data_IF_089617611007
#
_entry.id   IF_089617611007
#
_cell.length_a   1.000
_cell.length_b   1.000
_cell.length_c   1.000
_cell.angle_alpha   90.00
_cell.angle_beta   90.00
_cell.angle_gamma   90.00
#
_symmetry.space_group_name_H-M   'P 1'
#
loop_
_entity.id
_entity.type
_entity.pdbx_description
1 polymer ?
#
# COMPACT_ATOMS: atom_id res chain seq x y z
N UNK A 1 -19.43 -20.50 -24.28
CA UNK A 1 -18.26 -20.82 -24.79
C UNK A 1 -17.92 -22.09 -24.73
N UNK A 2 -16.93 -22.87 -25.63
CA UNK A 2 -16.56 -24.11 -25.93
C UNK A 2 -15.47 -24.20 -24.83
N UNK A 3 -15.21 -25.43 -24.86
CA UNK A 3 -13.95 -26.74 -23.80
C UNK A 3 -12.80 -25.83 -24.93
N UNK A 4 -12.43 -25.94 -26.13
CA UNK A 4 -11.69 -25.15 -26.69
C UNK A 4 -11.71 -23.83 -26.69
N UNK A 5 -12.56 -22.88 -26.70
CA UNK A 5 -12.17 -21.61 -26.51
C UNK A 5 -11.71 -21.11 -25.16
N UNK A 6 -12.01 -22.02 -24.08
CA UNK A 6 -11.98 -21.77 -22.84
C UNK A 6 -9.96 -21.90 -22.62
N UNK A 7 -9.59 -22.70 -23.73
CA UNK A 7 -8.20 -23.42 -23.46
C UNK A 7 -7.34 -22.70 -24.31
N UNK A 8 -7.71 -22.34 -25.63
CA UNK A 8 -7.49 -20.98 -26.28
C UNK A 8 -6.73 -20.18 -25.28
N UNK A 9 -7.60 -19.70 -24.57
CA UNK A 9 -7.18 -18.24 -23.69
C UNK A 9 -6.70 -18.56 -22.65
N UNK A 10 -6.81 -19.46 -22.15
CA UNK A 10 -5.69 -20.08 -20.90
C UNK A 10 -4.38 -20.26 -21.53
N UNK A 11 -4.53 -20.62 -22.57
CA UNK A 11 -2.97 -20.58 -23.30
C UNK A 11 -2.53 -19.48 -23.69
N UNK A 12 -3.46 -18.36 -24.17
CA UNK A 12 -2.82 -17.04 -24.25
C UNK A 12 -3.05 -16.38 -23.11
N UNK A 13 -2.99 -16.19 -22.02
CA UNK A 13 -3.09 -15.64 -20.45
C UNK A 13 -1.84 -16.23 -20.27
N UNK A 14 -1.59 -17.77 -20.59
CA UNK A 14 -0.04 -18.18 -20.00
C UNK A 14 0.93 -17.48 -20.92
N UNK A 15 1.05 -17.00 -22.34
CA UNK A 15 1.66 -16.51 -23.32
C UNK A 15 1.69 -14.75 -22.12
N UNK A 16 0.84 -13.99 -22.19
CA UNK A 16 0.76 -13.36 -21.76
C UNK A 16 1.74 -12.68 -20.45
N UNK A 17 1.22 -13.86 -19.26
CA UNK A 17 1.69 -13.72 -17.84
C UNK A 17 3.24 -14.07 -18.09
N UNK A 18 3.57 -14.51 -18.81
CA UNK A 18 5.41 -15.04 -19.11
C UNK A 18 6.50 -13.36 -19.73
N UNK A 19 5.69 -12.03 -19.79
CA UNK A 19 5.34 -10.71 -20.63
C UNK A 19 5.63 -10.15 -19.48
N UNK A 20 5.66 -8.76 -19.56
CA UNK A 20 6.00 -7.63 -18.13
C UNK A 20 4.63 -7.21 -19.00
N UNK A 21 3.63 -7.07 -18.00
CA UNK A 21 1.97 -6.79 -18.56
C UNK A 21 1.64 -5.61 -17.41
N UNK A 22 1.09 -4.91 -17.62
CA UNK A 22 0.47 -3.82 -16.40
C UNK A 22 -0.38 -4.20 -15.52
N UNK A 23 -0.40 -3.81 -14.53
CA UNK A 23 -1.12 -3.74 -13.37
C UNK A 23 -2.68 -4.06 -13.84
N UNK A 24 -3.20 -3.47 -14.14
CA UNK A 24 -4.50 -3.49 -14.45
C UNK A 24 -4.57 -4.63 -15.46
N UNK A 25 -4.25 -5.24 -16.73
CA UNK A 25 -4.25 -6.03 -17.48
C UNK A 25 -4.26 -7.36 -16.40
N UNK A 26 -3.00 -7.41 -15.96
CA UNK A 26 -2.97 -8.65 -14.80
C UNK A 26 -4.56 -8.88 -14.07
N UNK A 27 -4.89 -7.68 -13.19
CA UNK A 27 -6.09 -7.63 -12.53
C UNK A 27 -7.32 -8.44 -13.97
N UNK A 28 -7.57 -7.90 -14.47
CA UNK A 28 -8.39 -8.50 -15.55
C UNK A 28 -7.98 -9.63 -16.17
N UNK A 29 -6.98 -10.11 -16.78
CA UNK A 29 -6.95 -11.45 -16.40
C UNK A 29 -7.10 -12.42 -15.80
N UNK A 30 -6.60 -11.63 -14.28
CA UNK A 30 -7.13 -12.49 -12.60
C UNK A 30 -8.68 -12.86 -12.97
N UNK A 31 -9.56 -11.53 -13.22
CA UNK A 31 -10.98 -12.02 -13.07
C UNK A 31 -11.36 -13.02 -14.04
N UNK A 32 -10.85 -12.35 -15.33
CA UNK A 32 -11.08 -13.47 -16.11
C UNK A 32 -10.98 -14.84 -16.45
N UNK A 33 -10.12 -15.67 -15.48
CA UNK A 33 -9.87 -16.39 -15.14
C UNK A 33 -10.33 -16.92 -14.26
N UNK A 34 -11.40 -16.29 -13.35
CA UNK A 34 -12.06 -16.65 -12.27
C UNK A 34 -13.50 -17.55 -13.18
N UNK A 35 -14.03 -16.88 -13.96
CA UNK A 35 -15.11 -16.49 -15.20
C UNK A 35 -14.88 -18.19 -15.90
N UNK A 36 -13.73 -17.76 -16.65
CA UNK A 36 -13.28 -19.15 -16.79
C UNK A 36 -13.51 -20.47 -16.56
N UNK A 37 -12.96 -20.43 -15.03
CA UNK A 37 -13.16 -21.74 -14.12
C UNK A 37 -14.53 -21.72 -13.61
N UNK A 38 -15.43 -21.01 -13.98
CA UNK A 38 -16.24 -21.26 -13.10
C UNK A 38 -17.75 -22.23 -14.78
N UNK A 39 -17.00 -21.68 -15.75
CA UNK A 39 -17.60 -22.52 -17.13
C UNK A 39 -17.26 -24.18 -17.00
N UNK A 40 -15.67 -24.39 -16.69
CA UNK A 40 -14.94 -25.02 -16.82
C UNK A 40 -16.02 -26.10 -15.92
N UNK A 41 -15.88 -25.66 -14.72
CA UNK A 41 -17.02 -26.57 -13.48
C UNK A 41 -17.90 -26.76 -13.60
N UNK A 42 -18.88 -26.31 -14.72
CA UNK A 42 -20.04 -25.85 -15.57
C UNK A 42 -20.14 -27.65 -16.26
N UNK A 43 -18.93 -27.21 -17.61
CA UNK A 43 -18.54 -28.45 -18.50
C UNK A 43 -18.87 -29.49 -17.87
N UNK A 44 -17.59 -30.06 -16.46
CA UNK A 44 -17.62 -31.14 -16.11
C UNK A 44 -18.32 -31.94 -15.92
N UNK A 45 -19.87 -31.33 -15.26
CA UNK A 45 -20.97 -31.80 -15.37
C UNK A 45 -21.51 -32.45 -16.35
N UNK A 46 -21.62 -32.33 -17.28
CA UNK A 46 -22.03 -33.06 -18.67
C UNK A 46 -21.08 -33.44 -19.19
N UNK A 47 -19.90 -33.82 -18.89
CA UNK A 47 -19.10 -35.21 -19.71
C UNK A 47 -19.63 -36.17 -19.56
N UNK A 48 -19.84 -37.34 -20.43
CA UNK A 48 -20.24 -38.46 -20.58
C UNK A 48 -19.35 -39.84 -20.57
N UNK A 49 -18.01 -39.07 -20.33
CA UNK A 49 -16.76 -40.22 -20.09
C UNK A 49 -15.98 -39.60 -19.20
N UNK A 50 -14.96 -40.52 -18.12
CA UNK A 50 -14.23 -40.43 -17.43
C UNK A 50 -12.87 -39.33 -18.34
N UNK A 51 -13.01 -39.90 -19.62
CA UNK A 51 -11.42 -39.02 -20.33
C UNK A 51 -11.55 -37.80 -20.36
N UNK A 52 -12.87 -37.22 -20.59
CA UNK A 52 -13.81 -35.87 -21.35
C UNK A 52 -13.29 -35.12 -19.40
N UNK A 53 -13.84 -35.84 -18.60
CA UNK A 53 -13.65 -35.26 -17.81
C UNK A 53 -12.42 -35.17 -16.99
N UNK A 54 -11.42 -35.89 -17.09
CA UNK A 54 -10.04 -35.97 -16.77
C UNK A 54 -9.46 -34.48 -17.48
N UNK A 55 -9.79 -34.37 -18.84
CA UNK A 55 -9.34 -33.00 -19.54
C UNK A 55 -9.59 -31.61 -19.11
N UNK A 56 -11.28 -31.83 -19.01
CA UNK A 56 -11.13 -30.58 -18.02
C UNK A 56 -10.93 -30.20 -16.89
N UNK A 57 -10.58 -31.37 -15.77
CA UNK A 57 -9.83 -31.47 -14.88
C UNK A 57 -8.44 -30.49 -15.17
N UNK A 58 -7.80 -30.93 -15.77
CA UNK A 58 -6.18 -30.60 -16.21
C UNK A 58 -6.58 -28.92 -17.05
N UNK A 59 -7.49 -28.47 -17.77
CA UNK A 59 -7.72 -27.11 -17.75
C UNK A 59 -7.96 -26.54 -16.13
N UNK A 60 -8.87 -26.87 -15.18
CA UNK A 60 -9.37 -26.25 -14.44
C UNK A 60 -7.97 -26.19 -13.00
N UNK A 61 -7.28 -27.00 -13.36
CA UNK A 61 -5.66 -27.19 -12.71
C UNK A 61 -4.82 -26.06 -13.18
N UNK A 62 -5.13 -25.71 -15.00
CA UNK A 62 -3.85 -25.14 -15.50
C UNK A 62 -4.75 -23.48 -15.14
N UNK A 63 -5.93 -23.34 -15.11
CA UNK A 63 -6.75 -21.63 -14.64
C UNK A 63 -6.25 -21.81 -13.55
N UNK A 64 -6.31 -22.74 -12.48
CA UNK A 64 -5.41 -22.85 -10.97
C UNK A 64 -4.59 -21.69 -10.78
N UNK A 65 -3.69 -22.21 -11.68
CA UNK A 65 -2.08 -22.00 -11.81
C UNK A 65 -2.15 -20.84 -12.45
N UNK A 66 -2.92 -19.94 -13.34
CA UNK A 66 -2.43 -19.01 -13.94
C UNK A 66 -2.96 -18.02 -13.02
N UNK A 67 -4.10 -18.20 -12.39
CA UNK A 67 -5.16 -17.30 -11.20
C UNK A 67 -3.81 -17.18 -10.01
N UNK A 68 -3.06 -18.27 -9.76
CA UNK A 68 -2.05 -17.62 -8.57
C UNK A 68 -1.24 -16.91 -8.94
N UNK A 69 -0.76 -16.98 -10.53
CA UNK A 69 0.48 -16.37 -10.78
C UNK A 69 0.07 -14.84 -11.13
N UNK A 70 -0.80 -14.74 -11.44
CA UNK A 70 -1.33 -13.32 -11.81
C UNK A 70 -1.44 -12.60 -10.29
N UNK A 71 -2.17 -13.36 -9.28
CA UNK A 71 -2.57 -13.24 -7.74
C UNK A 71 -0.83 -12.88 -7.21
N UNK A 72 -0.19 -13.29 -7.35
CA UNK A 72 1.21 -13.16 -6.95
C UNK A 72 1.94 -11.81 -7.72
N UNK A 73 1.97 -11.74 -8.47
CA UNK A 73 2.14 -10.93 -9.54
C UNK A 73 1.95 -9.70 -9.25
N UNK A 74 0.58 -9.24 -8.96
CA UNK A 74 -0.37 -8.40 -8.30
C UNK A 74 0.04 -8.15 -7.07
N UNK A 75 -0.06 -8.83 -6.07
CA UNK A 75 1.03 -8.55 -4.48
C UNK A 75 2.18 -8.06 -4.30
N UNK A 76 3.10 -9.00 -5.07
CA UNK A 76 4.44 -7.89 -5.28
C UNK A 76 4.05 -6.72 -5.81
N UNK A 77 3.90 -6.31 -6.73
CA UNK A 77 3.51 -5.13 -7.33
C UNK A 77 2.77 -3.85 -6.57
N UNK A 78 1.76 -4.01 -5.49
CA UNK A 78 1.29 -3.44 -4.20
C UNK A 78 2.19 -3.26 -3.01
N UNK A 79 3.10 -4.65 -2.87
CA UNK A 79 3.79 -4.56 -1.37
C UNK A 79 5.30 -3.69 -2.15
N UNK A 80 5.59 -4.04 -3.00
CA UNK A 80 6.70 -3.01 -3.51
C UNK A 80 6.63 -1.70 -2.98
N UNK A 81 5.38 -0.97 -3.85
CA UNK A 81 4.70 0.19 -4.08
C UNK A 81 4.46 0.83 -2.40
N UNK A 82 3.91 -0.20 -1.45
CA UNK A 82 3.87 0.19 -0.16
C UNK A 82 5.52 0.67 0.82
N UNK A 83 6.50 -0.64 0.68
CA UNK A 83 7.87 -0.16 1.07
C UNK A 83 8.24 0.69 1.05
N UNK A 84 8.53 1.26 -0.70
CA UNK A 84 8.45 2.38 -1.62
C UNK A 84 7.87 3.85 -0.56
N UNK A 85 7.10 3.80 -0.47
CA UNK A 85 6.19 4.81 0.65
C UNK A 85 6.13 4.68 1.84
N UNK A 86 6.60 3.75 2.60
CA UNK A 86 7.30 3.52 3.77
C UNK A 86 8.28 4.16 4.14
N UNK A 87 9.35 4.12 3.14
CA UNK A 87 10.39 4.36 3.01
C UNK A 87 10.49 5.96 2.83
N UNK A 88 9.93 6.38 1.94
CA UNK A 88 9.86 7.97 1.86
C UNK A 88 9.65 8.87 2.72
N UNK A 89 8.30 8.16 3.65
CA UNK A 89 7.85 8.87 4.76
C UNK A 89 9.16 8.32 5.75
N UNK A 90 10.12 7.52 6.29
CA UNK A 90 10.89 7.92 7.01
C UNK A 90 11.85 8.37 6.84
N UNK A 91 12.40 8.56 5.46
CA UNK A 91 13.17 9.48 5.05
C UNK A 91 12.48 11.54 5.12
N UNK A 92 11.26 11.49 4.81
CA UNK A 92 11.11 12.81 5.16
C UNK A 92 10.84 13.19 6.61
N UNK A 93 10.58 11.86 7.68
CA UNK A 93 10.43 11.86 9.09
C UNK A 93 11.92 12.55 9.73
N UNK A 94 12.81 11.99 9.59
CA UNK A 94 14.26 12.07 9.64
C UNK A 94 14.85 13.31 9.02
N UNK A 95 14.27 14.28 8.08
CA UNK A 95 14.71 15.24 7.39
C UNK A 95 14.13 16.31 8.12
N UNK A 96 12.44 16.09 8.52
CA UNK A 96 12.13 17.12 9.47
C UNK A 96 12.66 17.01 10.75
N UNK A 97 13.27 15.70 11.40
CA UNK A 97 13.22 16.29 12.70
C UNK A 97 15.07 16.72 12.99
N UNK A 98 15.71 16.58 11.86
CA UNK A 98 17.25 17.33 11.84
C UNK A 98 16.82 18.64 11.35
N UNK A 99 15.97 19.26 10.36
CA UNK A 99 15.49 20.78 10.90
C UNK A 99 15.03 21.09 11.73
N UNK A 100 13.99 20.86 12.67
CA UNK A 100 13.17 21.11 13.74
C UNK A 100 14.44 21.11 14.66
N UNK A 101 15.30 20.04 14.90
CA UNK A 101 16.69 19.91 15.94
C UNK A 101 17.85 21.30 15.24
N UNK A 102 17.50 21.87 13.86
CA UNK A 102 18.49 23.02 14.08
C UNK A 102 18.04 24.38 14.18
N UNK A 103 16.65 24.51 13.98
CA UNK A 103 16.06 25.46 13.90
C UNK A 103 15.54 25.87 15.84
N UNK A 104 15.14 24.78 16.27
CA UNK A 104 15.72 25.16 17.81
C UNK A 104 16.92 25.41 18.48
N UNK A 105 17.93 25.13 17.87
CA UNK A 105 19.77 25.33 18.48
C UNK A 105 19.45 26.49 17.87
N UNK A 106 19.26 26.65 16.84
CA UNK A 106 19.19 28.78 16.66
C UNK A 106 18.41 29.52 17.56
N UNK A 107 17.07 29.32 17.61
CA UNK A 107 16.16 29.97 18.12
C UNK A 107 16.78 30.29 19.63
N UNK A 108 17.50 28.85 20.67
CA UNK A 108 18.15 28.87 21.64
C UNK A 108 19.65 30.04 21.55
N UNK A 109 20.19 29.74 20.21
CA UNK A 109 21.53 30.45 20.57
C UNK A 109 21.04 32.13 20.32
N UNK A 110 19.94 32.38 19.12
CA UNK A 110 19.61 33.53 18.89
C UNK A 110 19.20 34.60 20.64
N UNK A 111 18.56 33.41 21.20
CA UNK A 111 17.78 33.96 22.69
C UNK A 111 18.90 34.03 23.42
N UNK A 112 20.24 33.71 23.69
CA UNK A 112 21.34 33.91 24.16
C UNK A 112 21.83 35.23 23.73
N UNK A 113 21.96 35.36 22.40
CA UNK A 113 22.59 36.85 22.19
C UNK A 113 21.40 37.82 22.51
N UNK A 114 20.48 37.56 21.84
CA UNK A 114 19.24 38.67 23.01
C UNK A 114 19.54 39.32 24.06
N UNK A 115 20.27 37.84 24.70
CA UNK A 115 20.04 38.65 26.39
C UNK A 115 21.38 39.72 26.86
N UNK A 116 22.03 39.31 25.59
CA UNK A 116 23.27 39.96 26.14
C UNK A 116 23.39 41.31 25.64
N UNK A 117 22.63 41.79 24.54
CA UNK A 117 22.87 42.98 24.01
C UNK A 117 21.24 43.80 23.79
N UNK A 118 20.06 43.23 24.54
CA UNK A 118 18.70 43.97 24.56
C UNK A 118 18.93 44.39 26.17
N UNK A 119 18.04 45.38 26.68
CA UNK A 119 17.78 45.57 27.75
C UNK A 119 16.35 44.92 28.63
N UNK A 120 16.94 44.77 29.63
CA UNK A 120 15.78 43.78 30.58
C UNK A 120 14.57 43.61 29.72
N UNK A 121 13.82 45.01 29.55
CA UNK A 121 12.37 45.25 29.20
C UNK A 121 11.92 44.28 27.91
N UNK A 122 13.01 44.36 26.92
CA UNK A 122 13.07 44.03 25.59
C UNK A 122 13.29 42.74 25.49
N UNK A 123 13.83 42.45 26.37
CA UNK A 123 14.43 40.86 26.49
C UNK A 123 12.85 39.99 27.19
N UNK A 124 12.57 40.70 28.13
CA UNK A 124 11.30 39.99 28.69
C UNK A 124 9.97 39.57 27.67
N UNK A 125 10.11 40.47 26.91
CA UNK A 125 9.07 40.22 25.45
C UNK A 125 9.61 39.25 24.62
N UNK A 126 11.22 38.41 24.02
CA UNK A 126 11.26 37.87 23.61
C UNK A 126 11.13 36.18 24.37
N UNK A 127 11.20 36.86 25.68
CA UNK A 127 11.12 35.21 26.89
C UNK A 127 9.71 34.27 26.81
N UNK A 128 8.88 35.86 26.57
CA UNK A 128 7.75 35.30 26.03
C UNK A 128 6.85 35.11 25.40
N UNK A 129 7.97 35.28 23.97
CA UNK A 129 7.79 34.50 22.52
C UNK A 129 8.18 33.39 22.52
N UNK A 130 9.14 33.41 23.40
CA UNK A 130 10.02 31.61 23.64
C UNK A 130 8.88 31.03 24.36
N UNK A 131 7.94 30.89 25.25
CA UNK A 131 7.03 30.28 25.85
C UNK A 131 5.77 30.27 24.64
N UNK A 132 5.76 30.90 24.17
CA UNK A 132 4.19 30.51 22.80
C UNK A 132 4.87 29.96 21.78
N UNK A 133 5.96 29.71 21.42
CA UNK A 133 6.26 29.16 20.56
C UNK A 133 6.32 27.65 21.25
N UNK A 134 6.92 27.25 22.15
CA UNK A 134 7.13 26.01 23.04
C UNK A 134 5.99 25.46 23.08
N UNK A 135 5.02 26.12 23.26
CA UNK A 135 3.67 26.13 23.64
C UNK A 135 2.95 25.46 21.88
N UNK A 136 3.32 26.12 20.82
CA UNK A 136 2.86 25.68 19.36
C UNK A 136 3.34 24.71 18.97
N UNK A 137 4.46 24.41 19.15
CA UNK A 137 5.50 23.27 19.20
C UNK A 137 4.56 21.75 19.44
N UNK A 138 4.50 22.15 21.08
CA UNK A 138 4.06 21.20 21.63
C UNK A 138 1.97 20.61 20.87
N UNK A 139 1.42 21.48 20.55
CA UNK A 139 0.29 21.54 20.07
C UNK A 139 0.57 21.18 18.89
N UNK A 140 1.32 21.10 17.73
CA UNK A 140 1.73 20.96 16.22
C UNK A 140 2.41 19.36 16.75
N UNK A 141 2.63 18.99 17.86
CA UNK A 141 3.20 17.76 17.91
C UNK A 141 1.93 16.84 18.48
N UNK A 142 1.32 17.37 19.26
CA UNK A 142 0.00 16.24 19.62
C UNK A 142 -1.30 16.18 17.91
N UNK A 143 -0.95 17.54 16.94
CA UNK A 143 -2.07 16.96 16.23
C UNK A 143 -1.22 16.41 14.74
N UNK A 144 0.00 15.77 14.77
CA UNK A 144 0.81 14.93 14.08
C UNK A 144 0.21 13.76 14.51
N UNK A 145 0.52 13.54 16.21
CA UNK A 145 0.01 12.45 16.30
C UNK A 145 -0.96 11.72 16.34
N UNK A 146 -2.22 12.53 17.29
CA UNK A 146 -3.34 12.64 16.54
C UNK A 146 -4.14 12.15 15.11
N UNK A 147 -3.33 12.58 14.24
CA UNK A 147 -3.74 12.64 13.07
C UNK A 147 -2.97 11.27 12.01
N UNK A 148 -1.51 11.04 12.82
CA UNK A 148 -1.08 9.91 12.09
C UNK A 148 -1.79 8.24 12.79
N UNK A 149 -2.62 9.01 14.03
CA UNK A 149 -2.70 7.28 14.80
C UNK A 149 -4.10 7.07 13.90
N UNK A 150 -4.95 8.22 13.61
CA UNK A 150 -5.91 7.85 12.49
C UNK A 150 -5.93 7.51 11.30
N UNK A 151 -4.95 7.65 10.56
CA UNK A 151 -5.07 6.93 9.64
C UNK A 151 -4.48 5.45 9.74
N UNK A 152 -4.08 4.85 10.63
CA UNK A 152 -3.32 3.55 11.12
C UNK A 152 -4.37 2.64 11.84
N UNK A 153 -5.55 3.35 12.09
CA UNK A 153 -6.60 2.65 12.76
C UNK A 153 -7.82 2.11 11.34
N UNK A 154 -7.10 2.37 10.19
CA UNK A 154 -7.89 1.35 9.00
C UNK A 154 -7.35 0.11 8.47
N UNK A 155 -6.49 -0.37 9.64
CA UNK A 155 -5.43 -2.12 8.99
C UNK A 155 -6.82 -2.98 10.13
N UNK A 156 -7.32 -2.64 11.11
CA UNK A 156 -7.80 -3.41 11.79
C UNK A 156 -9.30 -3.66 11.24
N UNK A 157 -10.26 -3.00 10.56
CA UNK A 157 -11.42 -3.27 10.14
C UNK A 157 -12.03 -3.92 9.19
N UNK A 158 -10.41 -3.87 8.40
CA UNK A 158 -10.73 -5.03 6.89
C UNK A 158 -10.53 -6.55 7.18
N UNK A 159 -9.78 -6.55 8.39
CA UNK A 159 -9.75 -8.08 9.30
C UNK A 159 -11.19 -8.65 9.41
N UNK A 160 -12.37 -7.86 9.33
CA UNK A 160 -13.69 -8.81 9.93
C UNK A 160 -14.65 -9.07 9.17
N UNK A 161 -14.91 -8.72 7.98
CA UNK A 161 -15.54 -8.71 7.20
C UNK A 161 -15.40 -10.32 6.36
N UNK A 162 -14.87 -11.01 6.36
CA UNK A 162 -14.80 -12.89 6.23
C UNK A 162 -15.07 -13.52 7.27
N UNK A 163 -16.16 -13.54 7.71
CA UNK A 163 -16.53 -15.03 8.61
C UNK A 163 -17.84 -14.62 8.22
N UNK A 164 -18.76 -15.11 7.55
CA UNK A 164 -19.72 -16.39 7.44
C UNK A 164 -19.99 -16.80 5.88
#
# INVERSE_FOLDING_TARGET
MTFDEINDKLTDFQNYLLVSISIEKLTSIYLEIAFLKSELHQIIHFCNDEYEKKKVITSLEKALALQNISYTQITDYYNSKKENIINDLEIEKRYIEKELESQINEAILFKEFCKLILPKKEFSKINELTKHCKSLNVNAKNYIFEKMFETLNFDERAGDIIQD
#
